data_IF_235403134259
#
_entry.id   IF_235403134259
#
_cell.length_a   1.000
_cell.length_b   1.000
_cell.length_c   1.000
_cell.angle_alpha   90.00
_cell.angle_beta   90.00
_cell.angle_gamma   90.00
#
_symmetry.space_group_name_H-M   'P 1'
#
loop_
_entity.id
_entity.type
_entity.pdbx_description
1 polymer ?
#
# COMPACT_ATOMS: atom_id res chain seq x y z
N UNK A 1 53.67 37.91 -69.80
CA UNK A 1 53.18 38.90 -68.88
C UNK A 1 51.97 38.15 -68.81
N UNK A 2 50.89 37.12 -68.08
CA UNK A 2 49.54 36.94 -68.03
C UNK A 2 49.27 37.20 -67.21
N UNK A 3 47.72 38.05 -67.43
CA UNK A 3 47.33 38.70 -66.05
C UNK A 3 46.30 37.71 -65.47
N UNK A 4 46.67 37.46 -64.75
CA UNK A 4 45.15 36.14 -64.26
C UNK A 4 43.90 37.15 -63.67
N UNK A 5 42.62 37.33 -64.12
CA UNK A 5 41.86 37.53 -64.39
C UNK A 5 40.67 36.94 -62.96
N UNK A 6 40.72 37.55 -61.79
CA UNK A 6 40.21 36.73 -61.14
C UNK A 6 38.80 36.94 -60.99
N UNK A 7 37.67 35.60 -60.89
CA UNK A 7 36.27 35.23 -61.52
C UNK A 7 35.53 35.97 -60.60
N UNK A 8 34.48 36.74 -60.80
CA UNK A 8 33.79 37.85 -59.92
C UNK A 8 32.73 36.35 -59.24
N UNK A 9 32.26 35.31 -59.95
CA UNK A 9 31.67 34.41 -59.75
C UNK A 9 32.04 33.67 -58.68
N UNK A 10 32.92 33.23 -58.56
CA UNK A 10 33.16 32.79 -57.27
C UNK A 10 33.09 33.38 -55.44
N UNK A 11 32.84 34.54 -55.64
CA UNK A 11 32.43 35.49 -54.58
C UNK A 11 30.77 35.36 -53.99
N UNK A 12 30.19 35.53 -55.10
CA UNK A 12 28.50 35.23 -55.41
C UNK A 12 28.11 33.91 -54.41
N UNK A 13 28.86 32.91 -54.54
CA UNK A 13 28.94 31.56 -54.32
C UNK A 13 28.90 31.31 -52.96
N UNK A 14 30.26 31.69 -52.37
CA UNK A 14 30.71 31.69 -51.10
C UNK A 14 30.13 32.42 -49.97
N UNK A 15 28.92 33.70 -50.46
CA UNK A 15 27.71 34.21 -49.79
C UNK A 15 26.71 33.78 -49.12
N UNK A 16 26.35 32.91 -50.54
CA UNK A 16 25.24 32.13 -50.42
C UNK A 16 25.24 30.90 -49.66
N UNK A 17 26.19 30.12 -49.56
CA UNK A 17 26.19 29.09 -48.44
C UNK A 17 26.15 29.19 -47.32
N UNK A 18 26.86 30.38 -46.77
CA UNK A 18 27.35 30.97 -45.08
C UNK A 18 25.59 31.18 -44.50
N UNK A 19 24.55 31.51 -45.50
CA UNK A 19 23.65 32.30 -44.81
C UNK A 19 22.39 31.00 -44.97
N UNK A 20 23.00 29.95 -45.68
CA UNK A 20 22.32 28.44 -45.71
C UNK A 20 22.41 27.66 -44.26
N UNK A 21 24.09 28.03 -43.75
CA UNK A 21 24.12 27.13 -43.07
C UNK A 21 24.07 27.97 -41.92
N UNK A 22 23.52 29.10 -41.57
CA UNK A 22 23.18 30.10 -40.11
C UNK A 22 21.38 29.74 -40.15
N UNK A 23 20.65 29.51 -40.97
CA UNK A 23 19.34 29.55 -40.77
C UNK A 23 19.33 27.96 -40.37
N UNK A 24 20.08 26.37 -41.07
CA UNK A 24 19.46 25.05 -39.87
C UNK A 24 20.36 25.24 -38.53
N UNK A 25 20.89 26.01 -37.94
CA UNK A 25 20.60 26.12 -36.63
C UNK A 25 19.71 26.79 -35.28
N UNK A 26 18.92 26.67 -35.90
CA UNK A 26 17.66 27.60 -35.63
C UNK A 26 16.30 26.32 -35.51
N UNK A 27 16.52 25.42 -35.88
CA UNK A 27 15.94 24.48 -36.09
C UNK A 27 16.01 23.16 -34.91
N UNK A 28 16.77 23.28 -33.80
CA UNK A 28 17.27 22.35 -33.19
C UNK A 28 16.34 22.40 -31.78
N UNK A 29 15.43 23.49 -31.39
CA UNK A 29 14.44 23.46 -30.29
C UNK A 29 13.47 23.23 -30.24
N UNK A 30 12.91 22.10 -31.39
CA UNK A 30 11.26 21.67 -31.20
C UNK A 30 11.67 20.79 -29.66
N UNK A 31 11.11 22.08 -28.53
CA UNK A 31 10.81 20.72 -27.35
C UNK A 31 9.52 20.42 -27.78
N UNK A 32 9.94 18.84 -27.38
CA UNK A 32 8.80 18.04 -27.28
C UNK A 32 8.04 18.12 -26.35
N UNK A 33 6.99 18.61 -26.49
CA UNK A 33 5.66 19.30 -25.99
C UNK A 33 5.44 17.82 -25.00
N UNK A 34 5.73 17.75 -23.29
CA UNK A 34 5.13 16.90 -23.02
C UNK A 34 4.08 15.95 -22.93
N UNK A 35 3.70 14.83 -22.89
CA UNK A 35 2.36 14.34 -23.27
C UNK A 35 1.65 14.65 -22.13
N UNK A 36 0.11 14.56 -22.51
CA UNK A 36 -0.36 14.92 -21.01
C UNK A 36 -0.66 13.81 -19.97
N UNK A 37 -0.79 14.27 -18.78
CA UNK A 37 -1.07 13.16 -17.63
C UNK A 37 -1.97 12.07 -17.99
N UNK A 38 -3.15 12.47 -18.51
CA UNK A 38 -3.76 11.20 -19.07
C UNK A 38 -2.96 10.04 -20.11
N UNK A 39 -2.68 10.53 -20.66
CA UNK A 39 -2.10 9.63 -22.12
C UNK A 39 -0.46 8.81 -21.15
N UNK A 40 0.18 9.37 -20.36
CA UNK A 40 0.98 8.98 -19.22
C UNK A 40 0.44 7.97 -18.77
N UNK A 41 -0.46 8.02 -17.98
CA UNK A 41 -1.06 7.46 -17.10
C UNK A 41 -1.59 6.22 -17.62
N UNK A 42 -2.39 6.17 -18.70
CA UNK A 42 -3.00 4.95 -19.61
C UNK A 42 -1.46 3.95 -19.91
N UNK A 43 -0.59 4.74 -20.02
CA UNK A 43 0.48 4.04 -20.59
C UNK A 43 1.31 3.33 -19.64
N UNK A 44 1.10 3.48 -18.25
CA UNK A 44 1.86 3.02 -17.44
C UNK A 44 1.03 2.08 -16.47
N UNK A 45 -0.75 2.05 -16.75
CA UNK A 45 -1.52 1.36 -16.54
C UNK A 45 -1.02 0.04 -17.80
N UNK A 46 -1.00 0.08 -19.00
CA UNK A 46 -0.45 -0.69 -19.87
C UNK A 46 0.84 -1.59 -19.90
N UNK A 47 1.28 -0.91 -19.28
CA UNK A 47 3.07 -1.38 -18.90
C UNK A 47 3.17 -2.36 -17.59
N UNK A 48 2.20 -2.04 -16.82
CA UNK A 48 1.76 -2.79 -15.02
C UNK A 48 1.39 -3.90 -15.73
N UNK A 49 0.27 -4.03 -16.30
CA UNK A 49 -0.54 -5.06 -17.05
C UNK A 49 0.42 -5.77 -17.72
N UNK A 50 1.42 -5.63 -18.37
CA UNK A 50 2.28 -6.34 -18.87
C UNK A 50 3.22 -6.83 -18.29
N UNK A 51 3.62 -6.25 -16.85
CA UNK A 51 4.43 -6.64 -16.34
C UNK A 51 5.92 -6.27 -16.76
N UNK A 52 5.73 -4.85 -16.94
CA UNK A 52 7.07 -4.58 -17.65
C UNK A 52 7.35 -3.16 -16.89
N UNK A 53 7.73 -3.06 -15.41
CA UNK A 53 7.71 -2.44 -14.28
C UNK A 53 8.66 -1.41 -14.46
N UNK A 54 9.97 -1.17 -15.14
CA UNK A 54 10.54 0.19 -15.85
C UNK A 54 9.84 0.67 -16.89
N UNK A 55 9.14 0.28 -17.56
CA UNK A 55 8.42 1.27 -18.24
C UNK A 55 7.15 1.48 -17.75
N UNK A 56 6.53 1.33 -16.86
CA UNK A 56 5.59 1.76 -16.02
C UNK A 56 5.82 2.68 -15.15
N UNK A 57 7.09 2.56 -14.54
CA UNK A 57 7.81 3.80 -13.61
C UNK A 57 8.14 4.83 -14.61
N UNK A 58 8.77 4.91 -15.41
CA UNK A 58 8.89 6.30 -16.49
C UNK A 58 7.39 6.77 -17.17
N UNK A 59 6.67 6.08 -17.14
CA UNK A 59 5.30 6.56 -17.95
C UNK A 59 4.53 7.62 -16.69
N UNK A 60 4.63 6.56 -15.31
CA UNK A 60 3.75 7.14 -13.88
C UNK A 60 4.56 8.39 -13.50
N UNK A 61 5.91 8.56 -13.67
CA UNK A 61 6.75 9.61 -13.03
C UNK A 61 6.40 10.53 -14.44
N UNK A 62 6.15 10.70 -15.45
CA UNK A 62 6.00 11.48 -16.42
C UNK A 62 4.31 11.90 -16.06
N UNK A 63 3.70 11.12 -15.64
CA UNK A 63 1.61 10.88 -15.57
C UNK A 63 2.13 12.60 -13.87
N UNK A 64 2.68 11.94 -13.16
CA UNK A 64 2.95 12.80 -11.75
C UNK A 64 3.29 14.33 -12.25
N UNK A 65 4.28 14.55 -13.55
CA UNK A 65 5.47 15.48 -13.58
C UNK A 65 4.29 16.67 -14.28
N UNK A 66 3.45 16.40 -14.90
CA UNK A 66 2.51 16.66 -16.08
C UNK A 66 1.47 17.31 -14.62
N UNK A 67 1.00 16.29 -13.92
CA UNK A 67 -0.17 16.85 -12.40
C UNK A 67 0.54 16.76 -11.15
N UNK A 68 1.38 17.34 -10.74
CA UNK A 68 1.84 16.98 -9.56
C UNK A 68 1.15 16.63 -7.99
N UNK A 69 -0.10 17.30 -8.17
CA UNK A 69 -0.81 17.17 -6.94
C UNK A 69 -2.03 16.18 -7.31
N UNK A 70 -2.21 15.38 -8.14
CA UNK A 70 -3.04 14.20 -8.88
C UNK A 70 -2.70 13.18 -7.70
N UNK A 71 -3.79 12.97 -6.86
CA UNK A 71 -3.21 11.70 -5.91
C UNK A 71 -3.67 10.13 -6.83
N UNK A 72 -4.66 10.29 -7.61
CA UNK A 72 -4.68 9.06 -8.32
C UNK A 72 -3.35 8.44 -9.18
N UNK A 73 -2.64 9.91 -10.04
CA UNK A 73 -1.52 9.86 -10.51
C UNK A 73 -0.08 8.98 -9.75
N UNK A 74 -0.49 9.65 -8.54
CA UNK A 74 0.47 9.56 -7.74
C UNK A 74 0.53 7.84 -6.67
N UNK A 75 -0.80 7.45 -6.71
CA UNK A 75 -1.07 6.10 -6.35
C UNK A 75 -0.73 5.60 -7.62
N UNK A 76 -1.14 4.85 -8.85
CA UNK A 76 -0.05 4.55 -9.78
C UNK A 76 1.05 4.74 -9.79
N UNK A 77 1.89 6.02 -9.21
CA UNK A 77 3.24 5.31 -9.13
C UNK A 77 4.13 4.91 -7.96
N UNK A 78 3.18 5.09 -7.13
CA UNK A 78 3.42 4.35 -6.57
C UNK A 78 3.74 2.50 -6.15
N UNK A 79 1.87 2.26 -7.20
CA UNK A 79 2.07 0.43 -7.56
C UNK A 79 3.18 0.55 -8.70
N UNK A 80 3.52 1.58 -9.22
CA UNK A 80 4.49 1.30 -10.42
C UNK A 80 6.08 0.76 -9.63
N UNK A 81 6.56 1.94 -8.51
CA UNK A 81 7.52 1.73 -7.94
C UNK A 81 7.46 0.18 -7.21
N UNK A 82 6.55 -0.74 -6.47
CA UNK A 82 6.38 -1.53 -5.70
C UNK A 82 6.08 -2.71 -7.03
N UNK A 83 6.13 -2.64 -7.64
CA UNK A 83 6.21 -3.53 -9.05
C UNK A 83 7.77 -3.72 -9.55
N UNK A 84 8.59 -2.65 -9.19
CA UNK A 84 9.52 -2.26 -10.05
C UNK A 84 10.38 -2.77 -8.63
N UNK A 85 10.47 -3.13 -7.52
CA UNK A 85 10.86 -3.57 -6.19
C UNK A 85 11.76 -2.30 -5.45
N UNK A 86 10.91 -1.41 -5.79
CA UNK A 86 11.33 0.51 -5.35
C UNK A 86 10.58 0.69 -4.38
N UNK A 87 10.97 0.27 -3.01
CA UNK A 87 10.27 0.35 -1.65
C UNK A 87 9.93 1.47 -1.13
N UNK A 88 11.23 2.09 -1.26
CA UNK A 88 11.29 3.65 -0.30
C UNK A 88 10.53 4.51 -1.50
N UNK A 89 11.06 4.47 -2.61
CA UNK A 89 10.46 5.70 -3.80
C UNK A 89 8.51 5.55 -3.36
N UNK A 90 8.15 4.00 -3.54
CA UNK A 90 7.11 3.18 -3.36
C UNK A 90 6.29 3.94 -2.01
N UNK A 91 6.96 3.89 -0.82
CA UNK A 91 6.40 4.19 0.35
C UNK A 91 6.44 6.08 0.54
N UNK A 92 7.53 6.92 0.03
CA UNK A 92 7.31 7.83 -0.13
C UNK A 92 6.16 8.88 -1.19
N UNK A 93 5.91 8.03 -2.35
CA UNK A 93 5.01 8.54 -3.23
C UNK A 93 3.51 8.19 -2.43
N UNK A 94 3.31 7.12 -2.10
CA UNK A 94 2.11 6.62 -1.74
C UNK A 94 1.71 7.49 -0.11
N UNK A 95 2.62 7.95 0.03
CA UNK A 95 2.28 8.26 1.68
C UNK A 95 2.19 10.45 0.86
N UNK A 96 2.40 10.36 -0.13
CA UNK A 96 2.13 12.13 -0.54
C UNK A 96 0.85 11.67 -1.22
N UNK A 97 0.14 10.35 -2.03
CA UNK A 97 -1.04 10.14 -2.40
C UNK A 97 -1.97 10.36 -1.57
N UNK A 98 -1.81 9.73 -0.37
CA UNK A 98 -2.35 9.77 1.24
C UNK A 98 -2.75 11.31 1.63
N UNK A 99 -1.74 11.81 1.37
CA UNK A 99 -1.74 13.44 2.06
C UNK A 99 -2.55 14.42 1.26
N UNK A 100 -2.84 13.81 -0.33
CA UNK A 100 -3.73 14.37 -1.24
C UNK A 100 -5.29 13.74 -1.08
N UNK A 101 -5.12 12.35 -0.08
CA UNK A 101 -6.58 12.54 -0.12
C UNK A 101 -6.86 10.91 -0.89
N UNK A 102 -6.05 10.50 -1.62
CA UNK A 102 -6.13 8.75 -2.11
C UNK A 102 -6.13 7.70 -1.15
N UNK A 103 -7.36 7.84 -0.15
CA UNK A 103 -7.23 6.74 1.28
C UNK A 103 -7.80 5.56 0.68
N UNK A 104 -7.62 4.83 -0.18
CA UNK A 104 -8.17 3.65 -0.77
C UNK A 104 -7.89 2.69 0.18
N UNK A 105 -8.68 1.50 1.14
CA UNK A 105 -7.79 0.31 1.41
C UNK A 105 -6.70 -0.19 1.05
N UNK A 106 -6.43 -0.31 -0.77
CA UNK A 106 -5.63 -0.60 -1.54
C UNK A 106 -4.20 0.28 -1.01
N UNK A 107 -4.32 1.27 -1.25
CA UNK A 107 -3.26 2.55 -0.83
C UNK A 107 -2.35 2.60 0.49
N UNK A 108 -3.66 2.41 1.28
CA UNK A 108 -3.12 2.23 2.66
C UNK A 108 -2.54 1.13 3.09
N UNK A 109 -2.76 -0.19 2.84
CA UNK A 109 -2.18 -1.46 2.52
C UNK A 109 -0.60 -1.44 1.85
N UNK A 110 -0.26 -0.95 0.64
CA UNK A 110 0.56 -0.72 -0.16
C UNK A 110 1.67 0.25 0.55
N UNK A 111 1.02 1.36 0.93
CA UNK A 111 1.78 2.18 1.80
C UNK A 111 2.43 1.25 3.16
N UNK A 112 1.76 0.56 3.83
CA UNK A 112 2.18 -0.06 5.05
C UNK A 112 3.29 -1.03 4.18
N UNK A 113 2.79 -1.72 3.17
CA UNK A 113 4.18 -2.94 2.90
C UNK A 113 5.12 -2.26 2.33
N UNK A 114 5.23 -1.24 1.54
CA UNK A 114 6.71 -0.61 1.37
C UNK A 114 7.11 -0.28 2.26
N UNK A 115 6.31 0.70 3.33
CA UNK A 115 7.18 1.10 4.40
C UNK A 115 8.02 -0.17 5.01
N UNK A 116 7.25 -1.07 5.34
CA UNK A 116 8.06 -2.30 5.92
C UNK A 116 8.98 -2.80 5.31
N UNK A 117 9.06 -3.37 3.65
CA UNK A 117 10.15 -3.53 3.05
C UNK A 117 11.29 -2.37 2.77
N UNK A 118 10.91 -0.89 3.27
CA UNK A 118 11.79 -0.51 3.36
C UNK A 118 12.42 0.16 4.86
N UNK A 119 12.07 -0.81 5.87
CA UNK A 119 12.96 -0.52 7.36
C UNK A 119 11.77 -0.03 8.27
N UNK A 120 10.74 0.75 7.45
CA UNK A 120 9.99 2.01 8.58
C UNK A 120 8.52 1.37 9.10
N UNK A 121 8.98 -0.39 10.19
CA UNK A 121 8.00 -0.37 10.32
C UNK A 121 7.02 0.42 11.57
N UNK A 122 7.71 1.08 12.20
CA UNK A 122 7.01 2.44 13.18
C UNK A 122 6.23 2.70 12.55
N UNK A 123 6.36 3.56 11.24
CA UNK A 123 5.56 4.10 10.40
C UNK A 123 4.07 3.39 9.49
N UNK A 124 4.73 2.22 9.14
CA UNK A 124 3.64 1.13 8.75
C UNK A 124 2.46 0.75 10.16
N UNK A 125 3.18 0.74 10.98
CA UNK A 125 1.94 0.46 12.29
C UNK A 125 1.21 1.58 12.11
N UNK A 126 1.52 2.86 12.40
CA UNK A 126 1.36 3.95 12.65
C UNK A 126 -0.50 4.39 11.18
N UNK A 127 0.55 3.97 9.98
CA UNK A 127 -0.85 3.80 8.84
C UNK A 127 -1.70 2.67 9.28
N UNK A 128 -1.38 1.36 9.59
CA UNK A 128 -2.22 0.44 9.63
C UNK A 128 -3.59 0.71 10.94
N UNK A 129 -2.88 1.27 12.01
CA UNK A 129 -3.46 1.75 13.13
C UNK A 129 -4.58 2.92 12.77
N UNK A 130 -4.49 4.23 11.99
CA UNK A 130 -4.93 5.17 11.94
C UNK A 130 -6.02 4.75 11.12
N UNK A 131 -6.01 3.54 10.20
CA UNK A 131 -7.28 3.04 9.05
C UNK A 131 -7.22 1.58 9.51
N UNK A 132 -7.17 1.27 10.92
CA UNK A 132 -7.88 -0.13 11.14
C UNK A 132 -9.33 -0.39 10.39
N UNK A 133 -10.31 0.66 10.56
CA UNK A 133 -11.16 0.35 10.55
C UNK A 133 -11.37 0.09 9.22
N UNK A 134 -11.09 0.92 8.17
CA UNK A 134 -11.37 0.89 7.07
C UNK A 134 -10.64 -0.45 5.67
N UNK A 135 -9.61 -0.82 6.75
CA UNK A 135 -8.93 -2.42 6.04
C UNK A 135 -10.31 -3.53 6.09
N UNK A 136 -9.88 -4.40 5.25
CA UNK A 136 -10.28 -5.71 5.11
C UNK A 136 -9.30 -6.43 6.60
N UNK A 137 -10.05 -6.75 7.69
CA UNK A 137 -9.30 -7.28 8.66
C UNK A 137 -8.64 -9.08 8.33
N UNK A 138 -8.53 -9.15 7.47
CA UNK A 138 -7.50 -10.46 7.29
C UNK A 138 -6.69 -9.59 6.26
N UNK A 139 -6.45 -8.31 5.61
CA UNK A 139 -5.11 -7.53 5.23
C UNK A 139 -4.50 -6.75 6.22
N UNK A 140 -5.41 -6.28 7.03
CA UNK A 140 -4.70 -5.48 8.38
C UNK A 140 -4.17 -6.73 9.22
N UNK A 141 -4.61 -8.12 9.77
CA UNK A 141 -3.91 -8.87 10.12
C UNK A 141 -2.58 -9.36 9.87
N UNK A 142 -2.42 -9.49 8.02
CA UNK A 142 -0.88 -9.88 7.62
C UNK A 142 -0.55 -8.61 7.93
N UNK A 143 -0.63 -7.48 7.53
CA UNK A 143 0.01 -6.41 7.64
C UNK A 143 0.78 -6.02 8.69
N UNK A 144 -0.07 -5.93 10.23
CA UNK A 144 0.14 -5.93 10.94
C UNK A 144 1.28 -7.38 11.84
N UNK A 145 1.51 -8.31 11.18
CA UNK A 145 2.35 -9.32 11.59
C UNK A 145 3.27 -8.97 10.73
N UNK A 146 3.67 -8.60 9.34
CA UNK A 146 4.69 -8.07 8.51
C UNK A 146 5.19 -7.31 9.11
N UNK A 147 4.61 -6.13 9.48
CA UNK A 147 5.03 -5.22 10.49
C UNK A 147 6.32 -5.40 12.03
N UNK A 148 5.79 -6.68 12.30
CA UNK A 148 6.60 -7.18 13.85
C UNK A 148 5.79 -6.90 14.64
N UNK A 149 4.85 -7.41 14.35
CA UNK A 149 3.77 -7.72 15.72
C UNK A 149 2.52 -8.73 15.37
N UNK A 150 3.39 -9.79 15.22
CA UNK A 150 2.67 -10.99 14.53
C UNK A 150 1.77 -12.16 15.63
N UNK A 151 1.93 -11.96 17.17
CA UNK A 151 0.97 -11.66 17.84
C UNK A 151 -0.62 -11.37 17.81
N UNK A 152 -0.71 -10.14 17.11
CA UNK A 152 -1.79 -8.76 17.04
C UNK A 152 -1.90 -9.53 16.26
N UNK A 153 -1.12 -9.67 15.07
CA UNK A 153 -1.95 -10.44 14.04
C UNK A 153 -2.85 -11.37 13.88
N UNK A 154 -2.18 -12.66 14.80
CA UNK A 154 -2.54 -13.96 14.92
C UNK A 154 -3.90 -13.69 15.56
N UNK A 155 -4.42 -12.86 16.83
CA UNK A 155 -5.18 -12.27 17.47
C UNK A 155 -6.50 -12.37 16.04
N UNK A 156 -6.26 -10.94 15.77
CA UNK A 156 -7.16 -10.47 14.46
C UNK A 156 -7.60 -11.35 13.58
N UNK A 157 -6.68 -12.26 13.00
CA UNK A 157 -7.13 -13.16 11.75
C UNK A 157 -7.78 -14.35 12.64
N UNK A 158 -7.34 -15.11 13.86
CA UNK A 158 -7.88 -15.94 14.65
C UNK A 158 -10.02 -15.54 14.97
N UNK A 159 -9.78 -14.22 15.15
CA UNK A 159 -10.67 -13.65 15.62
C UNK A 159 -11.44 -14.00 14.25
N UNK A 160 -11.16 -13.50 13.17
CA UNK A 160 -11.84 -13.37 11.92
C UNK A 160 -12.84 -14.85 12.06
N UNK A 161 -11.83 -16.18 11.91
CA UNK A 161 -12.48 -17.81 12.00
C UNK A 161 -13.58 -17.57 13.07
N UNK A 162 -13.52 -17.03 14.15
CA UNK A 162 -14.07 -17.21 15.15
C UNK A 162 -15.96 -16.77 15.15
N UNK A 163 -15.11 -15.48 14.48
CA UNK A 163 -16.80 -15.34 13.82
C UNK A 163 -17.39 -15.57 12.47
N UNK A 164 -16.81 -16.55 11.99
CA UNK A 164 -17.56 -17.21 10.83
C UNK A 164 -16.61 -17.14 9.54
N UNK A 165 -15.74 -16.50 9.44
CA UNK A 165 -14.97 -15.88 8.59
C UNK A 165 -13.92 -16.79 7.65
N UNK A 166 -14.11 -17.84 7.34
CA UNK A 166 -13.58 -19.23 7.17
C UNK A 166 -12.97 -18.95 5.45
N UNK A 167 -12.49 -18.19 5.13
CA UNK A 167 -12.15 -17.92 3.56
C UNK A 167 -10.16 -18.23 3.57
N UNK A 168 -10.20 -19.16 2.83
CA UNK A 168 -8.61 -19.45 2.21
C UNK A 168 -7.68 -18.10 2.49
N UNK A 169 -8.63 -16.95 2.06
CA UNK A 169 -7.05 -16.17 2.41
C UNK A 169 -7.41 -16.09 3.78
N UNK A 170 -8.18 -15.60 4.73
CA UNK A 170 -8.18 -15.33 6.42
C UNK A 170 -7.22 -16.89 6.82
N UNK A 171 -7.34 -18.27 6.60
CA UNK A 171 -6.63 -18.87 7.24
C UNK A 171 -4.89 -19.31 6.42
N UNK A 172 -4.53 -18.86 5.20
CA UNK A 172 -3.40 -18.41 4.60
C UNK A 172 -2.59 -17.73 5.28
N UNK A 173 -3.49 -16.55 5.44
CA UNK A 173 -2.70 -15.11 6.49
C UNK A 173 -2.38 -15.69 7.92
N UNK A 174 -3.44 -16.07 8.14
CA UNK A 174 -3.12 -16.99 10.09
C UNK A 174 -2.15 -17.77 10.29
N UNK A 175 -2.09 -19.08 9.13
CA UNK A 175 -0.69 -19.67 8.77
C UNK A 175 0.20 -18.99 8.94
N UNK A 176 0.24 -18.29 7.64
CA UNK A 176 1.70 -17.10 7.93
C UNK A 176 2.09 -16.37 8.93
N UNK A 177 1.01 -15.98 9.70
CA UNK A 177 0.92 -14.99 10.84
C UNK A 177 1.73 -16.06 12.30
N UNK A 178 1.25 -17.05 12.37
CA UNK A 178 1.95 -18.43 12.86
C UNK A 178 3.04 -18.47 12.94
N UNK A 179 3.67 -18.97 11.66
CA UNK A 179 5.04 -19.04 10.98
C UNK A 179 6.03 -17.49 11.51
N UNK A 180 5.56 -16.30 11.52
CA UNK A 180 6.35 -15.34 11.89
C UNK A 180 6.18 -14.94 13.31
N UNK A 181 5.10 -15.39 14.15
CA UNK A 181 5.25 -15.86 15.94
C UNK A 181 6.09 -16.59 16.21
N UNK A 182 6.53 -17.84 15.36
CA UNK A 182 7.54 -18.85 15.50
C UNK A 182 6.67 -20.25 16.14
N UNK A 183 5.49 -20.08 16.10
CA UNK A 183 4.56 -21.48 16.16
C UNK A 183 4.08 -22.35 14.89
N UNK A 184 5.55 -23.16 14.60
CA UNK A 184 5.30 -23.65 13.59
C UNK A 184 4.53 -25.26 13.75
N UNK A 185 3.97 -25.14 14.78
CA UNK A 185 3.01 -26.12 14.97
C UNK A 185 1.57 -25.36 13.95
N UNK A 186 1.03 -24.71 14.82
CA UNK A 186 0.32 -24.03 14.45
C UNK A 186 -0.06 -23.75 13.05
N UNK A 187 1.12 -23.18 12.89
CA UNK A 187 1.33 -23.16 11.09
C UNK A 187 0.88 -24.06 9.96
N UNK A 188 1.78 -25.13 10.73
CA UNK A 188 1.41 -26.49 9.76
C UNK A 188 0.12 -26.73 9.59
N UNK A 189 -0.63 -26.58 10.83
CA UNK A 189 -1.90 -27.13 11.10
C UNK A 189 -3.11 -26.23 10.11
N UNK A 190 -2.51 -25.20 10.32
CA UNK A 190 -3.16 -24.27 9.30
C UNK A 190 -3.16 -24.14 7.97
N UNK A 191 -1.89 -24.13 7.33
CA UNK A 191 -1.30 -24.22 6.24
C UNK A 191 -2.01 -25.36 5.76
N UNK A 192 -2.38 -26.30 5.93
CA UNK A 192 -2.73 -28.23 6.09
C UNK A 192 -4.17 -28.21 5.13
N UNK A 193 -5.21 -26.88 5.74
CA UNK A 193 -6.15 -26.74 5.08
C UNK A 193 -6.45 -26.16 3.93
N UNK A 194 -5.32 -25.91 2.89
CA UNK A 194 -5.45 -25.10 1.70
C UNK A 194 -4.28 -25.56 0.83
N UNK A 195 -2.97 -25.93 1.57
CA UNK A 195 -2.01 -26.60 0.53
C UNK A 195 -2.35 -28.40 0.44
N UNK A 196 -1.93 -28.66 -0.66
CA UNK A 196 -1.90 -30.30 -0.83
C UNK A 196 -0.62 -30.75 0.14
N UNK A 197 -1.13 -31.99 0.90
CA UNK A 197 0.34 -32.47 1.77
C UNK A 197 1.47 -32.63 1.55
N UNK A 198 1.81 -32.90 0.17
CA UNK A 198 3.08 -33.06 -0.15
C UNK A 198 3.74 -31.62 -0.32
N UNK A 199 2.96 -30.44 -0.69
CA UNK A 199 3.36 -28.99 -0.71
C UNK A 199 3.48 -28.38 0.66
N UNK A 200 3.13 -28.99 1.92
CA UNK A 200 2.88 -28.11 3.13
C UNK A 200 4.40 -28.06 3.70
N UNK A 201 5.18 -29.42 3.71
CA UNK A 201 6.34 -29.05 3.89
C UNK A 201 7.41 -28.22 3.29
N UNK A 202 7.65 -28.08 2.11
CA UNK A 202 8.03 -27.15 1.08
C UNK A 202 7.53 -25.63 1.67
N UNK A 203 6.44 -25.64 2.03
CA UNK A 203 5.60 -23.97 2.45
C UNK A 203 6.39 -23.50 3.67
N UNK A 204 6.82 -24.54 4.95
CA UNK A 204 6.88 -24.45 5.61
C UNK A 204 9.08 -24.16 6.01
N UNK A 205 9.40 -24.93 4.98
CA UNK A 205 10.77 -24.70 5.11
C UNK A 205 10.98 -23.38 4.37
N UNK A 206 10.19 -22.88 3.09
CA UNK A 206 10.31 -21.81 2.89
C UNK A 206 9.86 -20.47 3.85
N UNK A 207 9.37 -20.53 4.28
CA UNK A 207 8.38 -19.79 5.45
C UNK A 207 9.47 -19.80 6.80
N UNK A 208 9.83 -20.43 7.03
CA UNK A 208 11.25 -20.56 7.87
C UNK A 208 12.58 -20.18 7.57
N UNK A 209 12.94 -19.89 6.38
CA UNK A 209 13.82 -19.04 5.90
C UNK A 209 13.56 -17.30 5.90
N UNK A 210 12.29 -17.36 5.80
CA UNK A 210 11.57 -15.79 5.77
C UNK A 210 11.09 -15.28 7.34
N UNK A 211 11.28 -15.96 8.29
CA UNK A 211 10.80 -15.79 9.63
C UNK A 211 11.66 -14.90 10.66
N UNK A 212 13.53 -14.68 9.88
CA UNK A 212 13.90 -14.22 10.79
C UNK A 212 13.65 -12.61 10.48
N UNK A 213 13.44 -11.63 11.56
CA UNK A 213 13.09 -10.08 11.52
C UNK A 213 13.96 -9.67 10.75
N UNK A 214 15.13 -10.00 10.61
CA UNK A 214 15.79 -9.34 9.46
C UNK A 214 16.03 -9.42 8.08
N UNK A 215 14.68 -10.18 7.75
CA UNK A 215 14.52 -10.44 6.10
C UNK A 215 13.35 -9.55 5.92
N UNK A 216 12.73 -8.67 6.22
CA UNK A 216 11.57 -7.75 6.58
C UNK A 216 11.45 -7.67 4.90
N UNK A 217 12.33 -6.44 4.57
CA UNK A 217 12.37 -6.28 2.49
C UNK A 217 12.05 -7.71 1.76
N UNK A 218 13.05 -8.71 2.30
CA UNK A 218 12.66 -10.16 1.23
C UNK A 218 11.10 -10.64 1.51
N UNK A 219 10.72 -10.50 2.75
CA UNK A 219 10.05 -11.35 3.01
C UNK A 219 8.45 -10.40 2.36
N UNK A 220 8.20 -9.12 2.14
CA UNK A 220 7.46 -8.42 1.45
C UNK A 220 7.69 -8.24 0.01
N UNK A 221 9.15 -8.42 -1.17
CA UNK A 221 9.43 -8.72 -2.19
C UNK A 221 8.67 -10.35 -2.84
N UNK A 222 9.11 -11.22 -1.37
CA UNK A 222 8.52 -12.85 -1.78
C UNK A 222 7.16 -12.77 -1.71
N UNK A 223 6.39 -11.70 -0.65
CA UNK A 223 4.90 -11.63 -0.69
C UNK A 223 3.96 -11.36 -2.20
N UNK A 224 4.92 -10.22 -2.49
CA UNK A 224 4.33 -9.76 -3.63
C UNK A 224 5.00 -9.82 -5.08
N UNK A 225 6.16 -11.29 -5.24
CA UNK A 225 6.45 -11.87 -6.18
C UNK A 225 7.47 -10.68 -6.91
N UNK A 226 8.15 -10.34 -6.11
CA UNK A 226 8.96 -8.79 -7.20
C UNK A 226 10.44 -9.02 -7.16
N UNK A 227 11.57 -8.46 -7.95
CA UNK A 227 12.55 -8.72 -7.34
C UNK A 227 13.38 -7.36 -6.64
N UNK A 228 13.83 -7.78 -5.49
CA UNK A 228 14.73 -6.75 -4.90
C UNK A 228 15.81 -5.88 -5.74
N UNK A 229 15.33 -4.46 -5.92
CA UNK A 229 16.33 -3.79 -6.43
C UNK A 229 16.71 -2.48 -5.70
N UNK A 230 17.96 -2.03 -5.94
CA UNK A 230 18.60 -0.87 -5.12
C UNK A 230 17.75 1.19 -5.29
N UNK A 231 17.12 0.97 -4.44
CA UNK A 231 16.41 2.17 -4.74
C UNK A 231 16.59 3.52 -4.01
N UNK A 232 17.22 4.03 -4.82
CA UNK A 232 17.62 5.30 -4.24
C UNK A 232 16.65 6.52 -3.52
N UNK A 233 15.37 5.86 -3.68
CA UNK A 233 14.61 6.92 -3.50
C UNK A 233 13.76 7.47 -4.42
N UNK A 234 12.25 8.34 -4.04
CA UNK A 234 11.76 8.81 -5.24
C UNK A 234 12.73 10.02 -5.80
N UNK A 235 12.84 10.12 -7.27
CA UNK A 235 13.27 11.19 -7.76
C UNK A 235 13.04 13.19 -7.12
N UNK A 236 13.84 14.03 -6.64
CA UNK A 236 13.22 14.86 -6.07
C UNK A 236 12.25 15.90 -6.43
N UNK A 237 12.21 15.93 -8.27
CA UNK A 237 11.76 16.62 -8.87
C UNK A 237 10.16 16.65 -8.73
N UNK A 238 9.92 15.05 -8.45
CA UNK A 238 8.53 14.60 -7.87
C UNK A 238 8.00 14.52 -6.52
N UNK A 239 8.88 15.18 -5.90
CA UNK A 239 8.21 15.53 -4.35
C UNK A 239 7.15 16.56 -4.51
N UNK A 240 6.79 15.91 -3.48
CA UNK A 240 5.32 17.14 -3.32
C UNK A 240 5.41 18.30 -3.12
N UNK A 241 6.60 18.36 -1.99
CA UNK A 241 6.95 19.35 -0.95
C UNK A 241 7.41 20.58 -2.27
N UNK A 242 8.06 19.99 -3.12
CA UNK A 242 8.11 20.89 -4.25
C UNK A 242 7.25 21.64 -5.55
N UNK A 243 6.15 21.08 -5.05
CA UNK A 243 4.44 21.28 -5.75
C UNK A 243 3.32 22.30 -4.73
N UNK A 244 3.97 23.18 -4.48
CA UNK A 244 2.89 23.88 -3.52
C UNK A 244 1.19 23.82 -4.01
N UNK A 245 0.31 24.08 -3.32
CA UNK A 245 -1.07 24.20 -3.72
C UNK A 245 -0.60 25.79 -4.03
N UNK A 246 -2.18 26.21 -4.83
CA UNK A 246 -2.26 27.56 -5.54
C UNK A 246 -2.40 28.45 -3.64
N UNK A 247 -3.10 27.71 -2.80
CA UNK A 247 -3.56 28.03 -1.31
C UNK A 247 -2.42 28.49 -0.54
N UNK A 248 -1.61 27.22 -0.82
CA UNK A 248 -0.15 27.26 0.06
C UNK A 248 0.80 28.89 -0.62
N UNK A 249 0.91 28.74 -1.46
CA UNK A 249 1.37 29.86 -2.34
C UNK A 249 0.97 31.40 -1.67
N UNK A 250 -0.38 31.67 -2.03
CA UNK A 250 -1.60 32.51 -1.80
C UNK A 250 -1.40 33.27 -0.04
N UNK A 251 -1.49 31.86 0.55
CA UNK A 251 -0.86 31.97 2.37
C UNK A 251 0.12 32.63 2.47
N UNK A 252 1.36 32.41 1.88
CA UNK A 252 2.98 32.79 2.13
C UNK A 252 2.77 34.46 1.66
N UNK A 253 2.34 34.10 0.24
CA UNK A 253 2.56 35.93 -0.28
C UNK A 253 1.50 36.83 1.01
N UNK A 254 0.65 36.30 1.70
CA UNK A 254 -0.55 37.00 2.62
C UNK A 254 0.40 37.30 3.85
N UNK A 255 1.31 36.61 3.85
CA UNK A 255 2.02 36.53 5.54
C UNK A 255 2.99 38.18 4.96
N UNK A 256 2.39 38.92 6.14
CA UNK A 256 3.09 39.93 6.17
C UNK A 256 4.80 39.74 6.51
N UNK A 257 5.39 40.88 5.30
CA UNK A 257 7.26 40.63 5.42
C UNK A 257 7.39 41.06 6.84
N UNK A 258 8.23 40.35 7.47
CA UNK A 258 8.95 40.66 8.92
C UNK A 258 9.23 42.32 8.69
N UNK A 259 8.55 42.99 9.32
CA UNK A 259 8.58 44.33 9.29
C UNK A 259 10.28 45.13 9.52
N UNK A 260 10.18 45.73 8.65
CA UNK A 260 11.89 46.30 8.78
C UNK A 260 12.20 46.21 10.04
N UNK A 261 13.36 46.00 11.05
CA UNK A 261 13.60 46.37 11.77
C UNK A 261 14.38 47.69 11.80
N UNK A 262 13.74 48.19 12.61
CA UNK A 262 13.47 49.90 13.02
C UNK A 262 14.81 49.67 12.50
N UNK A 263 15.50 50.76 11.23
CA UNK A 263 16.93 51.51 11.72
C UNK A 263 16.74 52.72 12.59
N UNK A 264 17.75 52.46 13.79
CA UNK A 264 17.98 53.11 14.82
C UNK A 264 18.49 54.30 13.76
N UNK A 265 17.78 55.88 13.57
CA UNK A 265 17.94 56.39 13.25
C UNK A 265 18.83 57.21 14.44
N UNK A 266 19.96 57.72 13.85
CA UNK A 266 20.86 58.08 14.55
C UNK A 266 20.68 59.77 15.36
N UNK A 267 19.35 60.34 15.25
CA UNK A 267 19.15 61.45 15.94
C UNK A 267 17.91 60.95 17.29
N UNK A 268 17.89 59.72 18.29
CA UNK A 268 17.36 60.07 19.13
C UNK A 268 15.92 60.06 19.71
N UNK A 269 14.88 60.19 18.39
CA UNK A 269 13.50 60.98 18.85
C UNK A 269 12.58 59.30 18.59
N UNK A 270 11.84 59.12 19.50
CA UNK A 270 11.16 57.82 19.50
C UNK A 270 10.02 58.06 18.61
N UNK A 271 8.95 57.62 17.44
CA UNK A 271 8.08 57.72 16.90
C UNK A 271 6.79 57.90 17.65
N UNK A 272 5.53 58.34 17.30
CA UNK A 272 4.58 58.66 18.57
C UNK A 272 3.92 57.16 18.39
N UNK A 273 3.52 57.13 19.59
CA UNK A 273 2.25 55.89 20.02
C UNK A 273 0.91 56.74 19.26
N UNK A 274 -0.05 56.03 18.13
CA UNK A 274 -0.68 56.57 18.22
C UNK A 274 -1.40 56.14 16.19
N UNK A 275 -2.65 54.53 16.42
CA UNK A 275 -2.87 54.50 15.45
C UNK A 275 -3.52 52.96 15.61
N UNK A 276 -4.43 52.85 16.44
CA UNK A 276 -5.50 51.85 16.62
C UNK A 276 -6.20 50.84 15.13
N UNK A 277 -5.58 49.79 14.98
CA UNK A 277 -5.47 49.48 13.32
C UNK A 277 -6.84 48.66 13.51
N UNK A 278 -7.79 48.75 12.78
CA UNK A 278 -8.90 48.47 12.29
C UNK A 278 -8.86 47.17 12.17
N UNK A 279 -9.74 45.74 12.54
CA UNK A 279 -9.83 44.52 12.05
C UNK A 279 -9.69 44.02 10.72
N UNK A 280 -9.30 43.28 9.96
CA UNK A 280 -9.53 42.82 8.48
C UNK A 280 -10.94 42.10 8.11
N UNK A 281 -11.18 42.37 6.76
CA UNK A 281 -12.49 41.67 7.07
C UNK A 281 -12.55 40.55 6.45
N UNK A 282 -13.60 39.58 6.87
CA UNK A 282 -13.72 38.29 6.87
C UNK A 282 -14.06 37.39 5.33
N UNK A 283 -13.02 36.38 4.83
CA UNK A 283 -12.92 35.64 3.66
C UNK A 283 -14.09 35.16 3.19
N UNK A 284 -15.07 35.94 1.83
CA UNK A 284 -15.98 35.14 1.20
C UNK A 284 -15.61 33.85 0.46
N UNK A 285 -16.44 33.16 1.20
CA UNK A 285 -16.62 31.73 0.51
C UNK A 285 -16.53 31.40 -0.92
N UNK A 286 -15.17 30.54 -1.61
CA UNK A 286 -14.96 30.29 -3.10
C UNK A 286 -16.25 28.90 -3.26
N UNK A 287 -16.78 28.95 -4.56
CA UNK A 287 -17.67 28.08 -5.01
C UNK A 287 -16.94 26.69 -4.86
N UNK A 288 -17.38 25.53 -4.75
CA UNK A 288 -17.02 23.85 -4.44
C UNK A 288 -16.94 23.60 -5.67
N UNK A 289 -15.87 23.27 -6.22
CA UNK A 289 -15.71 22.42 -7.52
C UNK A 289 -16.03 21.07 -7.19
N UNK A 290 -16.98 20.37 -8.72
CA UNK A 290 -17.46 19.37 -8.81
C UNK A 290 -16.37 18.16 -8.89
N UNK A 291 -16.14 17.01 -8.20
CA UNK A 291 -15.10 15.89 -8.79
C UNK A 291 -15.82 15.60 -9.83
N UNK A 292 -14.24 15.24 -10.75
CA UNK A 292 -14.36 14.50 -12.14
C UNK A 292 -14.24 13.41 -11.84
N UNK A 293 -14.72 12.50 -12.25
CA UNK A 293 -14.80 10.95 -12.15
C UNK A 293 -13.86 10.82 -13.20
N UNK A 294 -12.93 10.47 -12.68
CA UNK A 294 -11.85 9.56 -13.57
C UNK A 294 -11.89 7.94 -13.15
N UNK A 295 -11.74 7.49 -14.34
CA UNK A 295 -11.80 6.16 -14.38
C UNK A 295 -11.47 5.37 -13.69
N UNK A 296 -11.54 4.27 -12.86
CA UNK A 296 -10.74 3.31 -11.78
C UNK A 296 -8.89 2.75 -12.63
N UNK A 297 -8.25 2.82 -12.16
CA UNK A 297 -6.99 2.03 -12.46
C UNK A 297 -7.70 0.78 -12.09
N UNK A 298 -6.74 -0.15 -13.21
CA UNK A 298 -6.94 -1.79 -13.32
C UNK A 298 -5.54 -2.13 -12.93
N UNK A 299 -5.49 -2.40 -11.53
CA UNK A 299 -4.22 -2.53 -10.01
C UNK A 299 -4.32 -4.07 -10.25
N UNK A 300 -3.39 -5.03 -10.88
CA UNK A 300 -3.77 -6.39 -10.75
C UNK A 300 -2.50 -6.80 -9.64
N UNK A 301 -1.54 -6.23 -9.61
CA UNK A 301 -0.50 -6.90 -8.63
C UNK A 301 -0.66 -7.07 -6.99
N UNK A 302 -1.02 -5.93 -6.69
CA UNK A 302 -1.57 -5.37 -4.96
C UNK A 302 -2.75 -6.01 -4.21
N UNK A 303 -3.46 -6.66 -5.30
CA UNK A 303 -4.54 -7.39 -4.94
C UNK A 303 -4.24 -9.17 -4.84
N UNK A 304 -3.25 -9.16 -5.78
CA UNK A 304 -2.69 -10.73 -5.64
C UNK A 304 -1.78 -11.17 -4.86
N UNK A 305 -1.22 -10.37 -3.91
CA UNK A 305 -0.55 -10.30 -3.16
C UNK A 305 -1.69 -11.22 -1.57
N UNK A 306 -2.46 -10.79 -1.68
CA UNK A 306 -3.48 -10.89 -0.82
C UNK A 306 -4.77 -12.11 -1.01
N UNK A 307 -4.53 -12.46 -1.93
CA UNK A 307 -5.40 -13.49 -3.01
C UNK A 307 -4.34 -15.03 -2.87
N UNK A 308 -5.11 -15.48 -2.03
CA UNK A 308 -5.36 -17.07 -2.17
C UNK A 308 -4.70 -17.39 -3.07
N UNK A 309 -3.37 -18.14 -3.09
CA UNK A 309 -3.34 -18.99 -5.08
C UNK A 309 -4.74 -19.97 -5.02
N UNK A 310 -5.12 -19.58 -6.12
CA UNK A 310 -6.35 -20.53 -6.42
C UNK A 310 -5.61 -21.58 -6.57
N UNK A 311 -6.52 -22.80 -5.94
CA UNK A 311 -6.54 -24.22 -6.68
C UNK A 311 -6.42 -24.55 -7.92
N UNK A 312 -5.76 -24.89 -8.68
CA UNK A 312 -6.46 -24.91 -10.30
C UNK A 312 -7.80 -26.44 -9.69
N UNK A 313 -8.44 -26.04 -10.53
CA UNK A 313 -9.35 -27.57 -10.30
C UNK A 313 -8.70 -28.96 -10.57
N UNK A 314 -8.66 -29.33 -9.86
CA UNK A 314 -7.99 -31.19 -9.67
C UNK A 314 -9.39 -31.90 -10.34
N UNK A 315 -9.60 -32.26 -11.65
CA UNK A 315 -10.04 -32.81 -12.22
C UNK A 315 -10.22 -33.77 -11.83
N UNK A 316 -11.36 -34.59 -11.20
CA UNK A 316 -11.67 -35.36 -10.48
C UNK A 316 -11.65 -36.88 -11.40
N UNK A 317 -10.29 -37.91 -11.51
CA UNK A 317 -10.37 -38.92 -12.06
C UNK A 317 -11.21 -39.66 -11.03
N UNK A 318 -12.43 -40.13 -11.62
CA UNK A 318 -13.27 -41.30 -10.76
C UNK A 318 -12.32 -42.72 -10.77
N UNK A 319 -12.31 -42.61 -9.09
CA UNK A 319 -11.22 -43.74 -9.07
C UNK A 319 -12.59 -45.20 -9.44
N UNK A 320 -12.21 -46.05 -9.52
CA UNK A 320 -13.51 -47.27 -9.75
C UNK A 320 -13.98 -47.69 -8.10
N UNK A 321 -14.93 -48.02 -8.17
CA UNK A 321 -15.26 -48.50 -6.73
C UNK A 321 -14.93 -49.69 -6.56
N UNK A 322 -14.51 -50.23 -5.10
CA UNK A 322 -14.13 -51.41 -4.63
C UNK A 322 -14.72 -52.25 -4.05
N UNK A 323 -14.70 -53.76 -5.11
CA UNK A 323 -15.05 -54.52 -4.78
C UNK A 323 -15.47 -55.31 -3.38
N UNK A 324 -16.41 -55.35 -3.31
CA UNK A 324 -16.98 -55.95 -1.28
C UNK A 324 -16.71 -57.69 -1.86
N UNK A 325 -15.06 -57.66 -0.54
CA UNK A 325 -14.77 -59.02 0.13
C UNK A 325 -15.24 -59.07 1.20
N UNK A 326 -16.02 -59.81 1.30
CA UNK A 326 -16.61 -60.24 2.83
C UNK A 326 -15.53 -61.34 3.42
N UNK A 327 -14.87 -60.83 4.51
CA UNK A 327 -14.06 -61.26 5.03
C UNK A 327 -14.46 -61.28 6.71
N UNK A 328 -14.57 -62.08 7.31
CA UNK A 328 -15.14 -62.37 9.10
C UNK A 328 -13.98 -61.69 10.12
N UNK A 329 -14.16 -60.83 10.67
CA UNK A 329 -13.48 -60.38 11.86
C UNK A 329 -13.74 -61.45 12.86
N UNK A 330 -12.61 -61.96 13.91
CA UNK A 330 -12.92 -62.37 15.08
C UNK A 330 -12.96 -60.89 16.22
N UNK A 331 -13.93 -61.31 17.20
CA UNK A 331 -14.16 -60.61 18.29
C UNK A 331 -13.06 -60.36 19.07
N UNK A 332 -12.49 -59.24 18.82
CA UNK A 332 -11.12 -58.67 20.11
C UNK A 332 -12.24 -57.98 21.39
N UNK A 333 -12.31 -58.36 22.78
CA UNK A 333 -12.53 -57.80 23.68
C UNK A 333 -12.05 -56.37 23.73
N UNK A 334 -13.72 -55.21 24.17
CA UNK A 334 -13.90 -54.10 24.41
C UNK A 334 -12.94 -53.76 25.90
N UNK A 335 -11.74 -53.29 26.15
CA UNK A 335 -11.76 -52.66 27.72
C UNK A 335 -12.65 -51.74 27.60
N UNK A 336 -13.39 -51.86 28.67
CA UNK A 336 -14.14 -50.47 29.11
C UNK A 336 -13.06 -48.81 28.89
N UNK A 337 -13.24 -47.65 28.66
CA UNK A 337 -13.09 -46.59 28.49
C UNK A 337 -13.22 -46.09 29.99
N UNK A 338 -12.20 -45.34 30.40
CA UNK A 338 -12.49 -44.79 31.75
C UNK A 338 -13.82 -43.40 31.67
N UNK A 339 -14.96 -44.08 32.65
CA UNK A 339 -15.64 -42.68 32.81
C UNK A 339 -14.99 -41.59 33.46
N UNK A 340 -16.02 -40.61 32.36
CA UNK A 340 -15.53 -39.40 32.67
C UNK A 340 -16.05 -38.99 34.25
N UNK A 341 -15.58 -38.06 35.54
CA UNK A 341 -15.93 -37.54 36.28
C UNK A 341 -17.70 -36.69 35.61
N UNK A 342 -18.71 -37.13 35.93
CA UNK A 342 -19.92 -36.68 36.19
C UNK A 342 -19.74 -35.67 37.50
N UNK A 343 -18.73 -34.25 37.24
CA UNK A 343 -19.63 -33.26 38.32
C UNK A 343 -20.43 -32.63 38.07
N UNK A 344 -21.71 -33.20 39.13
CA UNK A 344 -22.78 -32.44 38.67
C UNK A 344 -22.85 -31.15 39.59
N UNK A 345 -22.70 -29.90 38.56
CA UNK A 345 -22.54 -28.57 39.37
C UNK A 345 -24.14 -28.13 39.59
N UNK A 346 -24.07 -28.18 40.76
CA UNK A 346 -25.02 -27.37 41.56
C UNK A 346 -24.75 -26.13 41.28
N UNK A 347 -25.99 -25.51 40.74
CA UNK A 347 -25.71 -23.70 40.73
C UNK A 347 -26.61 -23.77 41.76
N UNK A 348 -25.24 -22.90 42.89
CA UNK A 348 -25.28 -22.03 43.68
C UNK A 348 -25.90 -20.61 43.16
N UNK A 349 -27.07 -19.97 43.27
CA UNK A 349 -27.49 -18.76 43.08
C UNK A 349 -25.84 -18.02 43.45
N UNK A 350 -25.10 -17.27 42.40
CA UNK A 350 -24.42 -16.66 42.41
C UNK A 350 -24.12 -15.53 41.03
N UNK A 351 -23.57 -14.37 40.93
CA UNK A 351 -23.00 -13.48 40.00
C UNK A 351 -22.31 -14.32 39.24
N UNK A 352 -22.63 -15.08 38.13
CA UNK A 352 -21.75 -15.38 37.19
C UNK A 352 -21.23 -14.70 36.25
N UNK A 353 -19.79 -14.63 36.06
CA UNK A 353 -19.77 -13.41 34.77
C UNK A 353 -19.23 -14.29 34.02
N UNK A 354 -19.49 -14.34 32.33
CA UNK A 354 -19.37 -15.05 31.31
C UNK A 354 -18.65 -14.22 30.29
N UNK A 355 -17.13 -14.65 30.22
CA UNK A 355 -16.18 -13.90 29.44
C UNK A 355 -16.28 -13.98 27.72
N UNK A 356 -16.68 -13.60 27.44
CA UNK A 356 -16.69 -13.66 26.15
C UNK A 356 -15.61 -13.63 25.04
N UNK A 357 -14.82 -13.35 25.38
CA UNK A 357 -12.98 -13.09 24.87
C UNK A 357 -12.33 -12.25 25.60
N UNK A 358 -11.09 -11.99 24.81
CA UNK A 358 -10.47 -11.03 24.76
C UNK A 358 -10.20 -10.01 23.43
N UNK A 359 -10.75 -8.72 23.64
CA UNK A 359 -10.36 -7.38 22.36
C UNK A 359 -9.67 -6.72 22.66
N UNK A 360 -8.81 -6.56 21.80
CA UNK A 360 -7.96 -5.44 21.44
C UNK A 360 -8.85 -3.88 21.40
N UNK A 361 -9.89 -3.35 20.94
CA UNK A 361 -10.70 -2.58 20.88
C UNK A 361 -12.14 -2.38 21.55
N UNK A 362 -12.56 -1.86 22.25
CA UNK A 362 -13.89 -1.16 22.52
C UNK A 362 -14.89 -1.71 21.40
N UNK A 363 -14.62 -1.02 20.08
CA UNK A 363 -15.42 -1.68 19.24
C UNK A 363 -15.33 -3.00 18.87
N UNK A 364 -14.24 -4.05 19.11
CA UNK A 364 -14.64 -5.33 18.86
C UNK A 364 -15.64 -5.96 19.88
N UNK A 365 -14.77 -5.27 20.84
CA UNK A 365 -16.23 -5.73 22.47
C UNK A 365 -17.15 -5.38 21.91
N UNK A 366 -17.73 -4.52 21.62
CA UNK A 366 -19.35 -4.26 21.02
C UNK A 366 -19.62 -4.99 20.36
N UNK A 367 -19.35 -5.11 18.84
CA UNK A 367 -19.51 -5.77 17.92
C UNK A 367 -19.92 -7.40 18.34
N UNK A 368 -18.99 -7.91 18.59
CA UNK A 368 -18.69 -9.17 19.71
C UNK A 368 -19.85 -9.24 20.58
N UNK A 369 -20.48 -8.28 21.46
CA UNK A 369 -21.87 -8.55 22.07
C UNK A 369 -22.91 -8.18 21.15
N UNK A 370 -22.87 -7.42 20.55
CA UNK A 370 -24.11 -7.66 19.33
C UNK A 370 -24.87 -8.95 18.82
N UNK A 371 -23.37 -9.34 18.16
CA UNK A 371 -23.38 -10.68 17.81
C UNK A 371 -23.99 -12.11 18.61
N UNK A 372 -23.15 -12.12 19.77
CA UNK A 372 -23.79 -12.56 21.33
C UNK A 372 -25.54 -12.53 21.18
N UNK A 373 -25.57 -11.49 21.77
CA UNK A 373 -27.35 -10.92 21.55
C UNK A 373 -28.18 -11.43 20.47
N UNK A 374 -27.36 -11.27 19.48
CA UNK A 374 -28.61 -12.21 18.13
C UNK A 374 -28.08 -13.15 17.99
N UNK A 375 -27.26 -14.01 18.74
CA UNK A 375 -27.42 -15.47 18.34
C UNK A 375 -28.02 -16.60 20.15
N UNK A 376 -27.93 -15.63 21.02
CA UNK A 376 -28.73 -15.89 22.16
C UNK A 376 -29.50 -15.05 22.79
N UNK A 377 -30.58 -14.91 22.45
CA UNK A 377 -31.99 -13.61 22.73
C UNK A 377 -32.23 -13.84 24.24
N UNK A 378 -32.13 -15.46 24.49
CA UNK A 378 -32.25 -15.74 25.96
C UNK A 378 -31.05 -15.17 26.74
N UNK A 379 -30.08 -14.70 27.03
CA UNK A 379 -29.12 -14.24 27.86
C UNK A 379 -29.56 -12.71 27.86
N UNK A 380 -30.11 -12.12 26.89
CA UNK A 380 -29.46 -10.80 26.90
C UNK A 380 -30.57 -9.39 27.30
N UNK A 381 -30.97 -10.24 28.60
CA UNK A 381 -31.72 -9.59 29.96
C UNK A 381 -30.93 -9.13 31.02
#
# INVERSE_FOLDING_TARGET
>A
MRRMTIDRTARMVGLTLTTALASATLMGCSAKVAPPASVSAVKAEDALAKGKSDKAVSFAESAVLASPRDAGLRELLGAAYIEAGRFESAAATLDEALQLGAASPRTIVSLALAQIASGQQAAALATLDTHETDLDPADFGLAIALAGQPQRGVLVLANQLRFGENSAKVRQNLAYAYALQGDWRAARLMAAEDVPADKVGERMAHWGQMANPVYFRHRVADLLGVDMVQDPGQPARLALANHPSVNQLAAESATPAPAPKPAFAANGELPPLNAAEAPPPAPKSAPKAAPGTIARPVAHSVAAAFEAPQARPVERVSAPAPARVATSAPAVARTPAPSAPSTGFVAESGDYRVQLGSYFSMSDAQQAWKIFQQRHPELAG
#
